data_IF_102229357210
#
_entry.id   IF_102229357210
#
_cell.length_a   1.000
_cell.length_b   1.000
_cell.length_c   1.000
_cell.angle_alpha   90.00
_cell.angle_beta   90.00
_cell.angle_gamma   90.00
#
_symmetry.space_group_name_H-M   'P 1'
#
loop_
_entity.id
_entity.type
_entity.pdbx_description
1 polymer ?
#
# COMPACT_ATOMS: atom_id res chain seq x y z
N UNK A 1 19.40 28.17 -11.34
CA UNK A 1 18.00 26.97 -10.95
C UNK A 1 18.12 26.96 -9.27
N UNK A 2 17.56 27.21 -8.61
CA UNK A 2 17.69 27.43 -6.80
C UNK A 2 17.07 25.77 -6.90
N UNK A 3 18.01 25.09 -6.02
CA UNK A 3 17.52 23.72 -6.09
C UNK A 3 16.58 24.02 -4.95
N UNK A 4 14.95 24.47 -5.02
CA UNK A 4 14.05 24.51 -3.94
C UNK A 4 14.65 23.61 -2.76
N UNK A 5 14.91 24.33 -1.68
CA UNK A 5 15.20 23.11 -0.16
C UNK A 5 13.91 22.15 0.15
N UNK A 6 14.65 21.03 0.20
CA UNK A 6 12.98 19.81 0.13
C UNK A 6 11.97 20.40 1.54
N UNK A 7 10.75 20.54 1.91
CA UNK A 7 10.23 21.14 3.08
C UNK A 7 9.94 19.94 4.27
N UNK A 8 10.24 20.94 5.25
CA UNK A 8 10.99 19.04 6.32
C UNK A 8 9.64 18.55 6.21
N UNK A 9 8.36 19.32 6.08
CA UNK A 9 7.41 18.19 6.91
C UNK A 9 7.17 17.19 5.13
N UNK A 10 7.80 17.37 3.94
CA UNK A 10 8.10 16.11 2.44
C UNK A 10 8.43 14.75 3.41
N UNK A 11 9.30 15.17 4.72
CA UNK A 11 9.19 13.80 5.56
C UNK A 11 8.37 12.69 5.80
N UNK A 12 7.09 14.01 6.40
CA UNK A 12 5.92 13.46 7.15
C UNK A 12 5.16 12.35 6.03
N UNK A 13 5.04 12.92 4.51
CA UNK A 13 4.54 12.31 3.87
C UNK A 13 5.34 11.01 3.04
N UNK A 14 6.47 11.52 2.54
CA UNK A 14 7.29 10.22 2.01
C UNK A 14 7.71 9.07 2.52
N UNK A 15 7.69 9.23 4.03
CA UNK A 15 7.87 8.46 5.11
C UNK A 15 6.30 7.54 5.32
N UNK A 16 5.65 8.01 5.44
CA UNK A 16 4.26 7.59 5.71
C UNK A 16 4.25 6.55 4.72
N UNK A 17 4.25 7.05 3.27
CA UNK A 17 4.35 5.67 1.68
C UNK A 17 4.58 4.75 1.35
N UNK A 18 6.44 5.19 2.47
CA UNK A 18 7.08 4.16 2.23
C UNK A 18 6.60 2.91 3.19
N UNK A 19 6.21 3.40 4.80
CA UNK A 19 5.54 2.20 5.49
C UNK A 19 4.27 1.74 4.68
N UNK A 20 3.51 2.42 3.84
CA UNK A 20 2.68 1.61 3.08
C UNK A 20 3.05 0.55 2.53
N UNK A 21 4.55 0.99 1.84
CA UNK A 21 4.40 0.50 0.64
C UNK A 21 5.43 -1.14 1.39
N UNK A 22 6.41 -0.79 2.63
CA UNK A 22 6.62 -2.17 3.40
C UNK A 22 5.51 -3.28 3.92
N UNK A 23 4.08 -2.28 4.36
CA UNK A 23 3.22 -3.29 4.53
C UNK A 23 2.92 -3.80 3.59
N UNK A 24 2.50 -3.26 2.22
CA UNK A 24 2.61 -3.68 0.59
C UNK A 24 3.02 -5.03 0.47
N UNK A 25 4.18 -5.10 0.59
CA UNK A 25 5.76 -6.27 0.24
C UNK A 25 4.81 -7.23 1.46
N UNK A 26 4.76 -6.66 2.56
CA UNK A 26 4.30 -7.96 3.71
C UNK A 26 3.16 -8.88 3.43
N UNK A 27 2.06 -7.78 2.74
CA UNK A 27 1.05 -8.54 2.08
C UNK A 27 1.59 -9.70 1.29
N UNK A 28 2.23 -9.46 0.29
CA UNK A 28 2.81 -10.18 -0.92
C UNK A 28 3.12 -11.74 -0.14
N UNK A 29 3.87 -11.48 1.13
CA UNK A 29 4.54 -12.70 1.95
C UNK A 29 3.66 -13.38 2.51
N UNK A 30 2.94 -12.90 2.64
CA UNK A 30 1.70 -13.12 3.31
C UNK A 30 0.44 -13.57 2.81
N UNK A 31 0.55 -13.03 1.33
CA UNK A 31 -0.71 -14.12 0.53
C UNK A 31 0.32 -14.95 -0.31
N UNK A 32 1.47 -15.39 -0.87
CA UNK A 32 2.05 -16.67 -0.84
C UNK A 32 2.14 -17.74 0.07
N UNK A 33 2.54 -17.39 2.13
CA UNK A 33 2.18 -17.97 2.86
C UNK A 33 0.85 -18.42 2.98
N UNK A 34 -0.33 -17.38 3.30
CA UNK A 34 -1.40 -17.93 3.77
C UNK A 34 -1.96 -18.52 1.72
N UNK A 35 -1.81 -18.57 0.96
CA UNK A 35 -2.36 -19.13 0.01
C UNK A 35 -2.00 -20.53 0.12
N UNK A 36 -0.53 -20.90 0.21
CA UNK A 36 -0.18 -22.16 0.38
C UNK A 36 -0.61 -23.08 1.47
N UNK A 37 -0.93 -22.37 2.87
CA UNK A 37 -1.60 -22.90 3.98
C UNK A 37 -3.12 -23.36 3.85
N UNK A 38 -3.55 -22.53 3.30
CA UNK A 38 -4.80 -22.41 3.07
C UNK A 38 -5.13 -23.31 2.17
N UNK A 39 -4.68 -23.37 1.05
CA UNK A 39 -4.58 -24.35 -0.08
C UNK A 39 -4.26 -25.96 0.38
N UNK A 40 -3.40 -26.00 1.23
CA UNK A 40 -3.03 -27.42 1.99
C UNK A 40 -4.22 -27.83 3.20
N UNK A 41 -4.68 -26.74 3.87
CA UNK A 41 -5.75 -27.33 4.92
C UNK A 41 -6.90 -27.63 4.46
N UNK A 42 -7.71 -26.67 3.28
CA UNK A 42 -8.75 -26.81 2.59
C UNK A 42 -8.72 -28.41 1.96
N UNK A 43 -7.69 -29.31 1.05
CA UNK A 43 -7.24 -29.86 0.81
C UNK A 43 -7.49 -31.24 1.40
N UNK A 44 -6.82 -31.00 2.60
CA UNK A 44 -6.88 -32.20 3.73
C UNK A 44 -8.25 -31.80 4.35
N UNK A 45 -8.64 -31.15 4.22
CA UNK A 45 -10.50 -31.31 4.73
C UNK A 45 -11.21 -31.73 3.63
N UNK A 46 -11.07 -31.86 2.67
CA UNK A 46 -12.31 -32.03 1.56
C UNK A 46 -12.02 -34.18 1.44
N UNK A 47 -13.57 -34.15 1.94
CA UNK A 47 -13.87 -35.23 2.26
C UNK A 47 -13.74 -36.52 0.25
N UNK A 48 -14.42 -34.98 -0.30
CA UNK A 48 -14.73 -35.99 -1.76
C UNK A 48 -13.69 -35.48 -2.92
N UNK A 49 -13.07 -35.57 -4.16
CA UNK A 49 -12.34 -35.00 -4.47
C UNK A 49 -12.91 -33.69 -5.65
N UNK A 50 -13.74 -33.71 -5.32
CA UNK A 50 -14.10 -32.11 -5.14
C UNK A 50 -14.28 -30.73 -4.59
N UNK A 51 -14.61 -31.37 -3.60
CA UNK A 51 -14.20 -30.00 -2.43
C UNK A 51 -12.92 -30.35 -2.17
N UNK A 52 -12.22 -30.94 -2.37
CA UNK A 52 -10.72 -30.54 -2.42
C UNK A 52 -9.96 -29.79 -3.30
N UNK A 53 -10.71 -29.73 -4.74
CA UNK A 53 -10.32 -29.37 -6.01
C UNK A 53 -11.03 -27.65 -5.53
N UNK A 54 -11.87 -27.25 -4.82
CA UNK A 54 -12.31 -26.10 -4.59
C UNK A 54 -11.85 -25.44 -4.04
N UNK A 55 -11.16 -26.46 -2.89
CA UNK A 55 -10.30 -25.42 -1.76
C UNK A 55 -9.03 -24.97 -2.06
N UNK A 56 -8.21 -26.05 -2.83
CA UNK A 56 -7.32 -25.46 -3.83
C UNK A 56 -7.48 -24.56 -4.71
N UNK A 57 -7.98 -24.33 -5.64
CA UNK A 57 -8.56 -22.97 -6.50
C UNK A 57 -8.99 -21.88 -5.45
N UNK A 58 -9.81 -21.74 -4.11
CA UNK A 58 -9.78 -20.70 -3.33
C UNK A 58 -8.12 -20.41 -2.82
N UNK A 59 -7.71 -21.17 -2.19
CA UNK A 59 -6.66 -21.06 -1.78
C UNK A 59 -5.54 -20.25 -2.72
N UNK A 60 -5.14 -20.87 -4.00
CA UNK A 60 -4.69 -19.96 -5.01
C UNK A 60 -5.34 -18.64 -5.55
N UNK A 61 -6.72 -18.43 -5.61
CA UNK A 61 -7.22 -17.23 -6.16
C UNK A 61 -6.61 -16.16 -5.12
N UNK A 62 -6.89 -16.72 -3.62
CA UNK A 62 -6.52 -15.81 -2.73
C UNK A 62 -5.06 -15.31 -2.36
N UNK A 63 -3.98 -16.51 -2.93
CA UNK A 63 -2.78 -15.96 -2.66
C UNK A 63 -2.45 -15.06 -4.23
N UNK A 64 -2.70 -15.38 -4.79
CA UNK A 64 -2.31 -15.11 -6.43
C UNK A 64 -3.17 -13.96 -6.37
N UNK A 65 -4.26 -13.16 -5.80
CA UNK A 65 -4.97 -12.06 -5.49
C UNK A 65 -4.53 -11.49 -4.24
N UNK A 66 -4.03 -11.57 -3.37
CA UNK A 66 -2.84 -10.87 -2.67
C UNK A 66 -2.01 -10.73 -2.94
N UNK A 67 -1.27 -11.26 -3.61
CA UNK A 67 0.30 -10.92 -4.21
C UNK A 67 -0.24 -9.76 -5.19
N UNK A 68 -1.11 -10.18 -6.47
CA UNK A 68 -1.00 -8.30 -7.42
C UNK A 68 -1.51 -7.20 -6.77
N UNK A 69 -2.66 -7.50 -5.72
CA UNK A 69 -2.80 -6.66 -4.76
C UNK A 69 -1.35 -5.70 -3.97
N UNK A 70 -0.72 -6.66 -3.67
CA UNK A 70 0.16 -6.05 -2.42
C UNK A 70 1.57 -5.52 -3.42
N UNK A 71 1.91 -5.81 -5.11
CA UNK A 71 2.27 -5.52 -5.95
C UNK A 71 2.15 -4.31 -6.59
N UNK A 72 1.19 -4.07 -6.90
CA UNK A 72 -0.09 -2.63 -6.92
C UNK A 72 0.75 -1.76 -6.07
N UNK A 73 -0.02 -2.21 -5.27
CA UNK A 73 0.13 -1.06 -3.63
C UNK A 73 1.57 -0.37 -3.53
N UNK A 74 2.72 -1.79 -3.86
CA UNK A 74 3.72 -1.24 -3.39
C UNK A 74 4.47 -0.22 -4.37
N UNK A 75 4.31 -0.57 -6.33
CA UNK A 75 4.46 0.81 -6.84
C UNK A 75 3.92 1.84 -6.81
N UNK A 76 2.89 1.66 -6.72
CA UNK A 76 2.06 3.09 -6.43
C UNK A 76 2.50 3.82 -5.67
N UNK A 77 2.66 3.48 -4.33
CA UNK A 77 2.92 4.26 -2.76
C UNK A 77 4.49 4.43 -3.12
N UNK A 78 5.54 3.55 -3.98
CA UNK A 78 6.91 3.91 -4.27
C UNK A 78 6.99 5.34 -5.56
N UNK A 79 5.99 5.46 -6.34
CA UNK A 79 5.70 6.05 -7.92
C UNK A 79 5.05 7.18 -6.77
N UNK A 80 4.27 7.32 -5.38
CA UNK A 80 3.76 8.67 -5.50
C UNK A 80 5.24 9.05 -4.73
N UNK A 81 5.86 8.40 -3.70
CA UNK A 81 6.78 8.75 -2.82
C UNK A 81 8.26 9.55 -3.96
N UNK A 82 8.64 8.61 -5.23
CA UNK A 82 8.96 9.29 -5.77
C UNK A 82 8.84 10.49 -6.76
N UNK A 83 7.99 11.02 -7.08
CA UNK A 83 6.80 11.81 -7.77
C UNK A 83 6.92 12.84 -6.91
N UNK A 84 6.55 12.69 -5.74
CA UNK A 84 6.83 13.76 -4.61
C UNK A 84 8.00 14.70 -4.10
N UNK A 85 8.61 13.07 -4.33
CA UNK A 85 10.75 13.82 -3.70
C UNK A 85 10.78 14.11 -4.95
N UNK A 86 10.50 14.55 -6.59
CA UNK A 86 10.92 14.96 -7.49
C UNK A 86 9.73 16.93 -7.52
N UNK A 87 9.28 16.95 -6.61
CA UNK A 87 8.61 17.91 -7.25
C UNK A 87 7.13 18.10 -7.98
N UNK A 88 6.71 17.27 -8.08
CA UNK A 88 5.99 16.75 -9.24
C UNK A 88 4.30 16.80 -9.15
N UNK A 89 3.43 17.36 -9.31
CA UNK A 89 1.93 18.12 -9.12
C UNK A 89 1.26 16.41 -8.74
N UNK A 90 1.87 15.74 -10.13
CA UNK A 90 1.49 14.22 -9.93
C UNK A 90 1.80 13.73 -8.76
N UNK A 91 2.75 13.65 -8.23
CA UNK A 91 3.39 13.25 -7.22
C UNK A 91 2.37 13.33 -6.02
N UNK A 92 2.10 14.30 -5.89
CA UNK A 92 1.28 14.81 -4.62
C UNK A 92 -0.09 14.40 -4.92
N UNK A 93 -0.97 14.45 -5.73
CA UNK A 93 -2.15 13.98 -6.16
C UNK A 93 -1.91 12.43 -5.89
N UNK A 94 -1.18 12.14 -6.01
CA UNK A 94 -1.34 10.01 -6.45
C UNK A 94 -1.11 10.20 -4.64
N UNK A 95 -0.29 10.79 -4.01
CA UNK A 95 -0.20 10.45 -2.73
C UNK A 95 -1.47 10.85 -1.78
N UNK A 96 -2.18 12.07 -2.25
CA UNK A 96 -3.70 12.28 -1.51
C UNK A 96 -4.40 10.80 -1.77
N UNK A 97 -4.36 10.52 -3.22
CA UNK A 97 -5.49 9.58 -3.25
C UNK A 97 -5.21 8.24 -2.27
N UNK A 98 -4.04 7.59 -2.26
CA UNK A 98 -3.41 6.50 -1.67
C UNK A 98 -3.47 6.68 0.00
N UNK A 99 -3.36 7.98 0.53
CA UNK A 99 -3.06 7.96 2.01
C UNK A 99 -4.84 8.30 2.13
N UNK A 100 -5.63 8.87 1.45
CA UNK A 100 -7.13 8.55 1.33
C UNK A 100 -7.87 6.58 1.50
N UNK A 101 -7.22 6.20 0.67
CA UNK A 101 -7.39 4.67 0.31
C UNK A 101 -7.02 4.08 1.13
N UNK A 102 -5.65 4.85 1.73
CA UNK A 102 -5.15 3.44 3.06
C UNK A 102 -6.14 4.08 4.11
N UNK A 103 -6.41 5.30 4.30
CA UNK A 103 -7.47 5.90 5.71
C UNK A 103 -8.40 4.95 5.54
N UNK A 104 -9.52 5.05 4.51
CA UNK A 104 -10.69 3.85 4.36
C UNK A 104 -10.20 2.54 4.19
N UNK A 105 -9.27 2.02 3.83
CA UNK A 105 -9.16 0.37 3.83
C UNK A 105 -8.49 -0.15 5.47
N UNK A 106 -7.65 1.08 5.98
CA UNK A 106 -7.33 0.68 7.77
C UNK A 106 -8.62 1.46 8.49
N UNK A 107 -9.76 1.55 8.59
CA UNK A 107 -10.87 2.07 9.28
C UNK A 107 -10.51 0.87 10.58
N UNK A 108 -10.47 -0.17 9.85
CA UNK A 108 -10.99 -1.40 10.78
C UNK A 108 -9.82 -1.60 12.05
N UNK A 109 -8.37 -0.30 11.47
CA UNK A 109 -7.03 -0.72 12.08
C UNK A 109 -6.34 0.52 12.42
N UNK A 110 -6.55 0.90 14.08
CA UNK A 110 -5.96 2.17 14.57
C UNK A 110 -4.59 2.19 13.91
N UNK A 111 -3.84 0.98 14.01
CA UNK A 111 -2.18 1.39 13.84
C UNK A 111 -1.95 1.65 12.44
N UNK A 112 -2.30 1.99 11.32
CA UNK A 112 -2.56 1.87 10.25
C UNK A 112 -3.25 3.34 9.81
N UNK A 113 -4.09 4.08 10.60
CA UNK A 113 -4.74 5.04 10.33
C UNK A 113 -3.74 6.40 10.90
N UNK A 114 -3.09 6.15 12.05
CA UNK A 114 -2.16 6.87 11.88
C UNK A 114 -1.31 7.72 11.31
N UNK A 115 -0.56 6.64 10.65
CA UNK A 115 0.48 6.77 9.39
C UNK A 115 -0.24 8.31 7.87
N UNK A 116 -1.68 7.49 8.06
CA UNK A 116 -1.91 8.24 6.45
C UNK A 116 -2.53 9.60 7.37
N UNK A 117 -3.24 9.69 8.47
CA UNK A 117 -3.35 11.21 9.38
C UNK A 117 -1.93 11.93 8.86
N UNK A 118 -1.38 11.64 9.79
CA UNK A 118 -0.07 11.93 9.14
C UNK A 118 0.30 12.35 8.30
N UNK A 119 0.57 11.59 6.76
CA UNK A 119 0.83 11.87 5.88
C UNK A 119 -0.34 13.12 4.87
N UNK A 120 -1.26 13.19 5.40
CA UNK A 120 -2.42 14.13 4.79
C UNK A 120 -1.79 15.21 5.67
N UNK A 121 -1.35 15.37 6.82
CA UNK A 121 -1.33 16.37 7.30
C UNK A 121 -0.09 17.66 6.91
N UNK A 122 0.62 16.54 6.63
CA UNK A 122 2.16 16.88 5.82
C UNK A 122 1.79 17.42 4.47
N UNK A 123 0.77 16.12 4.14
CA UNK A 123 0.59 16.98 2.17
C UNK A 123 -0.45 18.13 1.88
N UNK A 124 -0.85 18.44 3.23
CA UNK A 124 -1.63 19.85 3.08
C UNK A 124 -1.18 21.23 3.81
N UNK A 125 0.44 20.86 3.83
CA UNK A 125 1.44 21.88 4.74
C UNK A 125 1.66 22.80 3.27
N UNK A 126 1.15 23.94 3.29
CA UNK A 126 1.58 24.88 2.26
C UNK A 126 3.45 25.03 1.62
N UNK A 127 4.03 24.26 2.25
CA UNK A 127 5.53 24.44 1.87
C UNK A 127 5.11 23.19 0.78
N UNK A 128 4.81 22.26 1.10
CA UNK A 128 4.67 20.54 0.18
C UNK A 128 3.92 20.91 -1.25
N UNK A 129 2.85 21.67 -0.60
CA UNK A 129 1.75 22.52 -2.08
C UNK A 129 2.63 23.18 -3.04
N UNK A 130 3.32 23.95 -2.38
CA UNK A 130 4.46 24.91 -3.49
C UNK A 130 5.36 24.37 -3.98
N UNK A 131 6.04 23.27 -3.09
CA UNK A 131 6.99 22.18 -3.46
C UNK A 131 6.85 21.42 -4.89
N UNK A 132 5.17 20.97 -4.41
CA UNK A 132 4.74 20.15 -5.40
C UNK A 132 3.93 20.82 -6.79
N UNK A 133 3.97 22.21 -6.66
CA UNK A 133 3.28 22.73 -7.77
C UNK A 133 4.46 23.20 -9.19
N UNK A 134 5.64 22.70 -8.80
CA UNK A 134 6.64 22.73 -9.92
C UNK A 134 6.88 21.90 -10.95
#
# INVERSE_FOLDING_TARGET
MIKSMQPAKLSWVTVNLYIYMVFSILLILLSILGGTVAGAILGAAGETSDESFIGVVIGFIFGIGGVITGLVGAILHFLAARGLKEGKRWGWVLSLILMILNLLGYISSIVLAIPAILGLVGLFDREVQDYASH
#
